data_IF_673453641189
#
_entry.id   IF_673453641189
#
_cell.length_a   1.000
_cell.length_b   1.000
_cell.length_c   1.000
_cell.angle_alpha   90.00
_cell.angle_beta   90.00
_cell.angle_gamma   90.00
#
_symmetry.space_group_name_H-M   'P 1'
#
loop_
_entity.id
_entity.type
_entity.pdbx_description
1 polymer ?
#
# COMPACT_ATOMS: atom_id res chain seq x y z
N UNK A 1 -12.23 10.19 6.99
CA UNK A 1 -11.88 9.29 6.24
C UNK A 1 -11.43 7.81 7.39
N UNK A 2 -11.79 6.52 6.71
CA UNK A 2 -11.56 5.25 7.58
C UNK A 2 -10.33 4.74 6.89
N UNK A 3 -9.77 4.59 7.65
CA UNK A 3 -7.46 3.91 7.13
C UNK A 3 -8.10 2.70 6.69
N UNK A 4 -8.95 1.84 6.74
CA UNK A 4 -9.42 0.79 5.91
C UNK A 4 -9.19 1.36 4.29
N UNK A 5 -10.08 2.19 4.20
CA UNK A 5 -10.25 2.73 3.18
C UNK A 5 -9.29 3.73 2.13
N UNK A 6 -8.33 4.07 3.06
CA UNK A 6 -7.00 4.40 2.15
C UNK A 6 -6.31 3.30 1.44
N UNK A 7 -5.61 2.35 2.29
CA UNK A 7 -5.61 1.10 1.53
C UNK A 7 -6.17 0.10 0.76
N UNK A 8 -7.29 0.28 0.68
CA UNK A 8 -7.76 -0.37 -0.74
C UNK A 8 -7.40 1.02 -1.56
N UNK A 9 -8.03 2.15 -1.45
CA UNK A 9 -6.91 2.98 -2.64
C UNK A 9 -5.98 2.65 -3.10
N UNK A 10 -4.86 2.51 -1.84
CA UNK A 10 -3.31 2.17 -2.22
C UNK A 10 -2.91 0.96 -3.23
N UNK A 11 -4.21 -0.24 -2.85
CA UNK A 11 -4.00 -1.46 -3.59
C UNK A 11 -4.93 -1.00 -4.83
N UNK A 12 -5.06 -0.23 -4.72
CA UNK A 12 -6.25 0.16 -5.88
C UNK A 12 -4.84 1.00 -7.18
N UNK A 13 -4.55 2.16 -6.82
CA UNK A 13 -3.57 2.92 -7.50
C UNK A 13 -2.44 2.12 -7.98
N UNK A 14 -2.28 1.17 -6.95
CA UNK A 14 -0.53 0.19 -7.38
C UNK A 14 -0.90 -0.61 -8.71
N UNK A 15 -2.34 -1.55 -8.44
CA UNK A 15 -3.14 -2.73 -9.20
C UNK A 15 -3.20 -1.70 -10.76
N UNK A 16 -3.50 -0.43 -10.88
CA UNK A 16 -3.64 0.57 -11.92
C UNK A 16 -2.61 1.17 -13.00
N UNK A 17 -1.75 1.47 -12.03
CA UNK A 17 -0.55 1.98 -12.41
C UNK A 17 0.41 0.08 -13.31
N UNK A 18 0.31 -0.71 -12.16
CA UNK A 18 0.87 -1.96 -13.02
C UNK A 18 0.02 -2.69 -14.23
N UNK A 19 -0.98 -2.48 -13.69
CA UNK A 19 -2.32 -2.43 -15.55
C UNK A 19 -1.60 -1.74 -16.63
N UNK A 20 -1.22 -0.15 -16.26
CA UNK A 20 -1.04 0.72 -17.45
C UNK A 20 0.87 0.30 -17.83
N UNK A 21 1.35 -0.20 -17.03
CA UNK A 21 2.76 -0.77 -17.19
C UNK A 21 2.96 -1.98 -17.90
N UNK A 22 1.74 -2.83 -18.29
CA UNK A 22 1.45 -3.98 -19.10
C UNK A 22 1.91 -5.47 -18.36
N UNK A 23 1.96 -4.84 -16.65
CA UNK A 23 3.04 -6.07 -16.19
C UNK A 23 1.28 -6.90 -15.74
N UNK A 24 -0.16 -5.91 -15.42
CA UNK A 24 -1.73 -6.59 -15.56
C UNK A 24 -1.92 -6.38 -16.98
N UNK A 25 -3.17 -7.40 -16.64
CA UNK A 25 -4.12 -7.10 -17.62
C UNK A 25 -5.82 -7.45 -17.04
N UNK A 26 -7.02 -7.04 -17.76
CA UNK A 26 -8.07 -7.04 -17.38
C UNK A 26 -8.64 -6.11 -16.63
N UNK A 27 -9.89 -6.40 -15.86
CA UNK A 27 -10.81 -5.48 -14.91
C UNK A 27 -9.97 -5.37 -13.97
N UNK A 28 -10.21 -3.71 -13.39
CA UNK A 28 -9.29 -3.48 -12.12
C UNK A 28 -10.56 -3.67 -11.22
N UNK A 29 -12.03 -3.62 -10.89
CA UNK A 29 -13.01 -4.24 -9.71
C UNK A 29 -12.99 -5.80 -9.75
N UNK A 30 -12.44 -6.44 -10.63
CA UNK A 30 -12.36 -7.92 -10.86
C UNK A 30 -11.63 -8.15 -10.21
N UNK A 31 -9.95 -7.38 -10.06
CA UNK A 31 -8.78 -7.54 -9.17
C UNK A 31 -9.31 -6.94 -8.22
N UNK A 32 -9.43 -5.98 -7.11
CA UNK A 32 -10.21 -5.65 -6.25
C UNK A 32 -10.64 -6.98 -5.47
N UNK A 33 -11.99 -7.34 -6.53
CA UNK A 33 -12.65 -8.76 -5.58
C UNK A 33 -11.76 -9.44 -4.91
N UNK A 34 -10.71 -9.94 -5.62
CA UNK A 34 -9.82 -11.25 -5.45
C UNK A 34 -8.80 -10.57 -4.69
N UNK A 35 -8.78 -9.53 -3.90
CA UNK A 35 -7.44 -9.02 -3.22
C UNK A 35 -6.54 -9.23 -4.10
N UNK A 36 -6.01 -8.93 -5.18
CA UNK A 36 -4.58 -8.98 -5.67
C UNK A 36 -3.95 -8.30 -5.55
N UNK A 37 -4.32 -6.71 -4.53
CA UNK A 37 -3.69 -6.01 -4.59
C UNK A 37 -2.58 -6.65 -3.56
N UNK A 38 -2.99 -7.14 -2.58
CA UNK A 38 -1.69 -8.24 -1.53
C UNK A 38 -0.72 -8.31 -2.19
N UNK A 39 -0.86 -9.11 -3.34
CA UNK A 39 0.01 -9.96 -3.98
C UNK A 39 1.20 -8.64 -3.96
N UNK A 40 1.27 -7.01 -4.47
CA UNK A 40 2.39 -6.71 -4.45
C UNK A 40 2.38 -6.19 -3.05
N UNK A 41 1.57 -5.40 -2.06
CA UNK A 41 1.13 -4.57 -1.21
C UNK A 41 1.23 -5.93 0.21
N UNK A 42 1.46 -6.72 0.35
CA UNK A 42 1.16 -7.52 1.55
C UNK A 42 0.70 -7.09 3.19
N UNK A 43 1.83 -5.87 3.03
CA UNK A 43 1.86 -5.03 4.91
C UNK A 43 0.48 -4.14 5.05
N UNK A 44 0.32 -3.85 5.52
CA UNK A 44 -0.50 -2.59 6.11
C UNK A 44 -0.09 -0.90 5.66
N UNK A 45 -1.13 -0.07 5.09
CA UNK A 45 -0.55 0.98 4.42
C UNK A 45 0.26 1.76 5.07
N UNK A 46 0.36 1.76 6.09
CA UNK A 46 0.61 2.41 7.79
C UNK A 46 -0.12 2.12 9.08
N UNK A 47 0.68 2.95 10.07
CA UNK A 47 -0.06 2.85 11.41
C UNK A 47 0.03 4.63 12.40
N UNK A 48 -0.50 4.17 13.23
CA UNK A 48 -0.07 4.99 14.25
C UNK A 48 1.51 4.99 14.69
N UNK A 49 2.16 6.09 15.08
CA UNK A 49 3.40 6.58 15.46
C UNK A 49 3.36 7.61 16.36
N UNK A 50 4.32 7.45 17.55
CA UNK A 50 4.51 8.19 18.42
C UNK A 50 5.52 7.85 19.79
N UNK A 51 5.45 7.69 20.65
CA UNK A 51 6.40 7.07 21.24
C UNK A 51 6.81 5.76 21.21
N UNK A 52 5.92 4.70 20.73
CA UNK A 52 6.48 3.92 19.72
C UNK A 52 6.00 3.78 18.23
N UNK A 53 7.26 3.64 17.39
CA UNK A 53 7.33 3.39 16.30
C UNK A 53 5.76 2.83 15.76
N UNK A 54 5.63 1.46 16.47
CA UNK A 54 4.26 1.16 16.13
C UNK A 54 3.12 1.56 17.36
N UNK A 55 2.84 2.82 17.67
CA UNK A 55 2.46 3.30 18.41
C UNK A 55 1.09 2.10 18.70
N UNK A 56 0.37 2.34 19.65
CA UNK A 56 -0.56 2.21 20.35
C UNK A 56 -2.14 2.74 20.16
N UNK A 57 -3.05 2.40 20.72
CA UNK A 57 -4.27 2.45 20.09
C UNK A 57 -5.16 2.46 19.12
N UNK A 58 -4.55 2.03 17.92
CA UNK A 58 -4.77 1.02 16.82
C UNK A 58 -6.02 0.44 16.50
N UNK A 59 -6.61 -0.12 17.87
CA UNK A 59 -7.92 -1.10 17.97
C UNK A 59 -8.39 -0.33 18.69
N UNK A 60 -8.62 0.29 18.91
CA UNK A 60 -9.55 1.39 20.10
C UNK A 60 -10.89 2.06 20.04
N UNK A 61 -11.55 2.30 20.50
CA UNK A 61 -12.39 3.44 19.45
C UNK A 61 -13.75 2.95 18.60
N UNK A 62 -13.51 3.76 17.81
CA UNK A 62 -14.28 3.47 16.39
C UNK A 62 -13.97 1.98 15.13
N UNK A 63 -12.75 2.15 16.15
CA UNK A 63 -11.81 0.52 14.89
C UNK A 63 -13.32 -0.45 14.67
N UNK A 64 -13.04 -0.71 13.74
CA UNK A 64 -13.82 -2.11 12.93
C UNK A 64 -12.74 -3.22 13.88
N UNK A 65 -13.77 -4.13 13.46
CA UNK A 65 -12.88 -5.43 13.76
C UNK A 65 -11.95 -5.92 12.31
N UNK A 66 -10.66 -6.28 13.12
CA UNK A 66 -9.89 -6.11 11.61
C UNK A 66 -10.43 -7.75 11.08
N UNK A 67 -10.07 -7.39 9.45
CA UNK A 67 -10.60 -8.30 8.57
C UNK A 67 -9.14 -9.47 8.52
N UNK A 68 -9.69 -10.50 7.93
CA UNK A 68 -9.21 -11.89 7.89
C UNK A 68 -8.56 -12.02 6.47
N UNK A 69 -8.90 -11.03 5.29
CA UNK A 69 -8.57 -10.73 4.10
C UNK A 69 -7.37 -10.83 3.53
N UNK A 70 -6.48 -10.78 3.12
CA UNK A 70 -4.93 -10.22 2.10
C UNK A 70 -5.09 -8.92 2.22
N UNK A 71 -3.83 -8.60 2.80
CA UNK A 71 -3.31 -7.05 2.78
C UNK A 71 -4.05 -6.31 4.32
N UNK A 72 -5.51 -6.66 4.19
CA UNK A 72 -6.31 -5.61 5.31
C UNK A 72 -6.12 -6.15 6.90
N UNK A 73 -5.43 -7.58 6.88
CA UNK A 73 -5.16 -8.67 7.96
C UNK A 73 -4.12 -7.42 8.75
N UNK A 74 -2.75 -7.08 7.64
CA UNK A 74 -1.57 -6.66 8.10
C UNK A 74 -2.02 -5.50 8.83
N UNK A 75 -2.87 -4.37 8.55
CA UNK A 75 -3.36 -2.85 8.63
C UNK A 75 -3.31 -2.86 10.63
N UNK A 76 -2.35 -2.09 10.94
CA UNK A 76 -2.29 -1.94 12.23
C UNK A 76 -3.50 -0.69 12.82
N UNK A 77 -3.91 -0.55 12.42
CA UNK A 77 -5.53 0.48 12.89
C UNK A 77 -6.80 0.46 11.92
N UNK A 78 -7.71 -0.11 12.23
CA UNK A 78 -8.97 0.30 11.61
C UNK A 78 -9.67 1.61 11.73
N UNK A 79 -9.58 2.48 12.68
CA UNK A 79 -9.98 3.77 12.93
C UNK A 79 -10.32 4.39 11.64
N UNK A 80 -11.11 5.28 12.47
CA UNK A 80 -11.85 6.72 11.58
C UNK A 80 -10.62 7.27 11.82
N UNK A 81 -9.34 8.15 10.46
CA UNK A 81 -8.58 8.78 10.94
C UNK A 81 -8.86 10.68 11.75
N UNK A 82 -9.03 10.99 12.77
CA UNK A 82 -9.24 12.28 13.77
C UNK A 82 -8.36 12.97 13.65
N UNK A 83 -8.20 14.25 14.20
CA UNK A 83 -7.19 16.00 14.43
C UNK A 83 -6.64 15.43 15.27
N UNK A 84 -5.15 15.34 15.00
CA UNK A 84 -4.22 15.26 15.80
C UNK A 84 -3.88 13.83 16.35
N UNK A 85 -4.19 12.96 15.54
CA UNK A 85 -3.66 11.41 14.81
C UNK A 85 -2.64 12.06 14.05
N UNK A 86 -1.26 11.16 14.49
CA UNK A 86 0.01 10.71 13.53
C UNK A 86 0.14 9.43 12.98
N UNK A 87 0.05 9.76 11.45
CA UNK A 87 -0.05 8.23 11.13
C UNK A 87 1.22 8.02 9.95
N UNK A 88 1.77 7.01 9.63
CA UNK A 88 2.73 6.91 8.22
C UNK A 88 2.09 6.66 7.26
N UNK A 89 2.18 7.20 6.33
CA UNK A 89 1.47 6.62 4.97
C UNK A 89 3.09 6.37 4.20
N UNK A 90 2.76 4.59 4.13
CA UNK A 90 3.87 4.15 3.16
C UNK A 90 3.29 2.97 2.11
N UNK A 91 2.67 2.94 1.54
CA UNK A 91 2.19 2.76 0.68
C UNK A 91 3.92 2.00 -0.69
N UNK A 92 3.88 0.50 -0.83
CA UNK A 92 4.97 -0.28 -1.28
C UNK A 92 4.19 -1.02 -2.42
N UNK A 93 5.17 -1.58 -3.36
CA UNK A 93 4.83 -2.22 -4.28
C UNK A 93 5.85 -3.34 -4.50
N UNK A 94 5.99 -4.76 -4.24
CA UNK A 94 7.24 -5.28 -4.54
C UNK A 94 6.97 -6.60 -5.30
N UNK A 95 7.83 -7.02 -5.88
CA UNK A 95 7.90 -8.09 -6.60
C UNK A 95 8.50 -9.73 -5.86
N UNK A 96 7.23 -10.53 -4.38
CA UNK A 96 7.86 -11.25 -3.49
C UNK A 96 7.34 -12.86 -4.40
N UNK A 97 9.20 -13.15 -4.69
CA UNK A 97 8.57 -14.51 -5.65
C UNK A 97 7.38 -15.61 -4.95
N UNK A 98 7.17 -15.70 -3.57
CA UNK A 98 6.44 -16.82 -3.13
C UNK A 98 5.05 -16.46 -3.05
N UNK A 99 4.81 -14.92 -3.25
CA UNK A 99 3.14 -14.60 -3.37
C UNK A 99 3.00 -14.64 -5.07
N UNK A 100 4.38 -14.48 -5.80
CA UNK A 100 3.28 -14.49 -7.15
C UNK A 100 3.46 -15.66 -8.07
N UNK A 101 4.43 -16.43 -7.21
CA UNK A 101 3.83 -17.81 -7.22
C UNK A 101 2.85 -18.55 -6.97
N UNK A 102 2.22 -18.40 -5.86
CA UNK A 102 0.64 -18.11 -6.05
C UNK A 102 -0.38 -17.69 -6.32
N UNK A 103 0.10 -16.61 -7.14
CA UNK A 103 -0.71 -15.66 -7.24
C UNK A 103 -1.17 -16.30 -9.34
N UNK A 104 0.34 -17.21 -9.41
CA UNK A 104 0.61 -17.15 -10.98
C UNK A 104 -0.17 -18.77 -10.80
N UNK A 105 -0.42 -19.56 -9.67
CA UNK A 105 -0.80 -20.96 -9.01
C UNK A 105 -2.38 -20.73 -9.25
N UNK A 106 -3.31 -19.55 -8.81
CA UNK A 106 -4.74 -19.27 -8.72
C UNK A 106 -5.32 -18.84 -9.97
N UNK A 107 -6.17 -19.50 -10.52
CA UNK A 107 -6.63 -19.94 -11.53
C UNK A 107 -7.44 -17.91 -11.26
N UNK A 108 -7.88 -17.72 -10.37
CA UNK A 108 -8.85 -16.71 -9.84
C UNK A 108 -8.25 -14.88 -9.87
N UNK A 109 -6.67 -15.17 -10.06
CA UNK A 109 -5.35 -14.35 -10.00
C UNK A 109 -4.84 -14.41 -10.93
N UNK A 110 -4.68 -15.46 -11.95
CA UNK A 110 -3.13 -15.56 -12.92
C UNK A 110 -4.12 -15.05 -14.24
N UNK A 111 -5.18 -15.05 -14.43
CA UNK A 111 -5.60 -14.56 -15.58
C UNK A 111 -5.53 -13.56 -15.87
N UNK A 112 -5.06 -12.30 -14.82
CA UNK A 112 -4.76 -11.20 -14.77
C UNK A 112 -3.54 -10.59 -15.21
N UNK A 113 -2.45 -11.87 -15.35
CA UNK A 113 -1.10 -11.62 -15.17
C UNK A 113 -1.03 -11.76 -16.27
N UNK A 114 0.12 -10.47 -16.84
CA UNK A 114 0.69 -11.15 -18.37
C UNK A 114 2.50 -11.77 -17.80
N UNK A 115 2.84 -13.01 -18.10
CA UNK A 115 3.47 -13.55 -17.59
C UNK A 115 4.87 -13.41 -17.82
N UNK A 116 5.18 -12.53 -19.34
CA UNK A 116 6.00 -12.24 -19.79
C UNK A 116 6.97 -11.09 -19.45
N UNK A 117 6.02 -10.31 -18.93
CA UNK A 117 6.16 -8.82 -18.53
C UNK A 117 6.35 -9.12 -16.95
N UNK A 118 5.82 -9.71 -16.43
CA UNK A 118 6.00 -10.12 -15.13
C UNK A 118 7.18 -10.54 -14.92
N UNK A 119 7.94 -11.62 -16.13
CA UNK A 119 9.18 -11.75 -15.03
C UNK A 119 10.36 -11.14 -15.40
N UNK A 120 10.18 -10.14 -16.27
CA UNK A 120 11.56 -8.88 -16.16
C UNK A 120 11.20 -8.63 -15.07
N UNK A 121 10.60 -8.44 -13.68
CA UNK A 121 11.00 -7.92 -12.75
C UNK A 121 10.75 -8.84 -11.64
N UNK A 122 11.02 -10.18 -11.81
CA UNK A 122 11.90 -11.27 -10.43
C UNK A 122 13.10 -10.67 -10.27
N UNK A 123 13.04 -10.54 -8.94
CA UNK A 123 14.37 -10.26 -8.40
C UNK A 123 14.91 -8.82 -8.61
N UNK A 124 14.04 -7.78 -9.02
CA UNK A 124 13.75 -6.51 -8.63
C UNK A 124 13.82 -6.15 -7.09
N UNK A 125 13.16 -6.60 -5.85
CA UNK A 125 13.04 -6.39 -5.02
C UNK A 125 11.06 -5.26 -4.78
N UNK A 126 11.31 -4.38 -4.78
CA UNK A 126 10.24 -3.26 -4.75
C UNK A 126 10.71 -1.82 -4.24
N UNK A 127 9.46 -0.81 -3.60
CA UNK A 127 9.73 0.29 -3.82
C UNK A 127 8.65 0.53 -2.55
N UNK A 128 9.03 1.60 -1.37
CA UNK A 128 8.47 1.81 -0.63
C UNK A 128 8.46 3.40 -0.22
N UNK A 129 7.66 4.22 -0.35
CA UNK A 129 7.62 5.36 0.26
C UNK A 129 6.84 6.00 1.24
N UNK A 130 7.71 6.23 2.44
CA UNK A 130 7.01 6.68 3.68
C UNK A 130 7.11 7.99 4.26
N UNK A 131 5.74 8.31 4.07
CA UNK A 131 5.69 9.98 4.84
C UNK A 131 5.11 9.60 6.15
N UNK A 132 5.92 10.79 7.31
CA UNK A 132 4.75 11.07 8.49
C UNK A 132 4.16 12.18 8.40
N UNK A 133 2.77 12.32 8.81
CA UNK A 133 1.48 13.13 8.52
C UNK A 133 1.11 12.78 10.27
N UNK A 134 0.29 14.24 10.29
CA UNK A 134 -0.26 15.21 11.40
C UNK A 134 -1.86 14.98 10.64
N UNK A 135 -2.67 14.83 11.31
CA UNK A 135 -4.28 14.97 11.08
C UNK A 135 -4.25 16.14 11.56
N UNK A 136 -4.98 17.26 10.15
CA UNK A 136 -5.53 18.63 11.37
C UNK A 136 -7.40 18.70 11.02
N UNK A 137 -7.61 19.67 11.66
CA UNK A 137 -9.21 19.84 11.21
C UNK A 137 -9.63 20.05 10.14
N UNK A 138 -10.80 19.45 10.14
CA UNK A 138 -11.03 20.33 8.49
C UNK A 138 -10.42 19.48 7.40
N UNK A 139 -10.15 17.72 7.07
CA UNK A 139 -9.63 17.12 6.24
C UNK A 139 -8.31 17.81 5.71
N UNK A 140 -7.42 18.60 6.42
CA UNK A 140 -6.12 19.03 6.35
C UNK A 140 -5.20 18.30 7.50
N UNK A 141 -3.86 17.85 6.40
CA UNK A 141 -2.86 17.18 6.94
C UNK A 141 -1.59 17.53 6.84
N UNK A 142 -0.43 17.26 7.75
CA UNK A 142 0.87 18.33 7.24
C UNK A 142 1.52 16.82 7.43
N UNK A 143 2.93 17.07 6.37
CA UNK A 143 3.63 16.46 6.07
C UNK A 143 4.96 16.50 6.86
N UNK A 144 5.23 15.64 8.17
CA UNK A 144 6.37 16.08 8.66
C UNK A 144 8.01 15.51 8.12
N UNK A 145 7.78 14.68 6.83
CA UNK A 145 8.85 14.29 6.36
C UNK A 145 9.28 15.66 5.26
N UNK A 146 10.71 15.85 4.94
CA UNK A 146 10.92 16.17 4.03
C UNK A 146 12.45 15.98 3.72
N UNK A 147 11.76 15.33 2.03
CA UNK A 147 12.99 14.71 1.85
C UNK A 147 12.46 14.41 -0.28
N UNK A 148 13.44 14.35 -1.13
CA UNK A 148 12.49 14.59 -2.42
C UNK A 148 11.80 13.21 -2.64
N UNK A 149 11.24 13.50 -3.79
CA UNK A 149 10.09 12.43 -3.75
C UNK A 149 10.02 11.86 -5.50
N UNK A 150 9.83 12.93 -6.37
CA UNK A 150 10.26 12.81 -7.41
C UNK A 150 10.83 11.88 -8.30
N UNK A 151 11.21 11.54 -9.38
CA UNK A 151 12.52 10.89 -10.01
C UNK A 151 13.64 12.48 -10.08
N UNK A 152 12.93 13.48 -10.58
CA UNK A 152 13.67 14.68 -10.95
C UNK A 152 14.65 14.66 -9.72
N UNK A 153 13.91 15.13 -8.46
CA UNK A 153 14.50 15.71 -6.96
C UNK A 153 15.25 14.77 -6.41
N UNK A 154 15.21 13.23 -6.99
CA UNK A 154 15.72 12.61 -6.72
C UNK A 154 17.53 11.99 -7.15
N UNK A 155 16.92 12.16 -8.47
CA UNK A 155 18.16 12.03 -9.44
C UNK A 155 19.29 13.12 -9.20
N UNK A 156 18.72 14.42 -9.35
CA UNK A 156 19.12 15.34 -8.71
C UNK A 156 20.10 15.63 -7.53
N UNK A 157 19.04 15.25 -6.33
CA UNK A 157 19.82 15.08 -4.88
C UNK A 157 20.94 14.55 -4.93
N UNK A 158 20.64 12.98 -5.77
CA UNK A 158 22.10 12.18 -5.95
C UNK A 158 23.29 12.39 -6.85
N UNK A 159 23.00 13.68 -7.53
CA UNK A 159 24.00 14.25 -8.23
C UNK A 159 25.43 15.13 -7.80
N UNK A 160 24.87 15.51 -6.61
CA UNK A 160 25.54 16.35 -5.86
C UNK A 160 25.37 17.78 -6.39
#
# INVERSE_FOLDING_TARGET
VRWTEMHVLAERTILSHLKDAGILMGDLEEMMKVRFGAVFMPHGLGHFMGLDVHDCGGYLGDAEQLSTLPGLKALRTTRTLQERMVITIEPGCYFIDTLLDDALNDPAQSKFIVREKLNEFRGFGGVRIEDDIVVWSHGGNERLSDVPRTVDEIEHFMSG
#
